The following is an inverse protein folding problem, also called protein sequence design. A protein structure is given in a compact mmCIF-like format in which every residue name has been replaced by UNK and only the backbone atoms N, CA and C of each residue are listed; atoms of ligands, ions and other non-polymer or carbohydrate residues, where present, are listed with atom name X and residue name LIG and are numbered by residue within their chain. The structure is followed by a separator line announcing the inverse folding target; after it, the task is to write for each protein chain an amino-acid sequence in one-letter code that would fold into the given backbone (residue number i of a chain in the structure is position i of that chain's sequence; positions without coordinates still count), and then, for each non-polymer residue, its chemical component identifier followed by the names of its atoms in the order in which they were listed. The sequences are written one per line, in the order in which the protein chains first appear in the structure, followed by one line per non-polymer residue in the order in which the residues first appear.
data_IF_439369619889
#
_entry.id   IF_439369619889
#
_cell.length_a   1.000
_cell.length_b   1.000
_cell.length_c   1.000
_cell.angle_alpha   90.00
_cell.angle_beta   90.00
_cell.angle_gamma   90.00
#
_symmetry.space_group_name_H-M   'P 1'
#
loop_
_entity.id
_entity.type
_entity.pdbx_description
1 polymer ?
#
# COMPACT_ATOMS: atom_id res chain seq x y z
N UNK A 1 -16.39 18.75 3.79
CA UNK A 1 -15.57 19.24 2.64
C UNK A 1 -14.46 19.55 3.19
N UNK A 2 -14.09 21.09 4.23
CA UNK A 2 -13.19 21.42 4.49
C UNK A 2 -11.97 20.33 5.35
N UNK A 3 -12.96 19.98 6.20
CA UNK A 3 -12.55 18.48 7.37
C UNK A 3 -11.80 17.32 6.72
N UNK A 4 -12.44 16.75 5.73
CA UNK A 4 -12.14 15.97 4.65
C UNK A 4 -10.35 16.44 4.21
N UNK A 5 -10.91 17.02 3.21
CA UNK A 5 -9.49 17.95 2.34
C UNK A 5 -7.90 18.30 3.97
N UNK A 6 -8.42 18.61 4.77
CA UNK A 6 -7.24 18.44 5.67
C UNK A 6 -6.62 17.35 6.10
N UNK A 7 -7.69 16.37 6.02
CA UNK A 7 -6.89 15.13 6.58
C UNK A 7 -6.60 14.16 5.07
N UNK A 8 -6.34 14.44 4.36
CA UNK A 8 -6.20 13.83 3.00
C UNK A 8 -4.84 14.43 2.77
N UNK A 9 -4.89 15.68 3.02
CA UNK A 9 -3.41 16.58 2.93
C UNK A 9 -2.18 15.87 3.90
N UNK A 10 -3.08 15.80 5.14
CA UNK A 10 -1.99 14.64 6.09
C UNK A 10 -2.05 13.85 6.04
N UNK A 11 -2.96 12.73 5.29
CA UNK A 11 -2.39 11.35 4.89
C UNK A 11 -1.42 11.42 3.49
N UNK A 12 -1.55 12.39 2.01
CA UNK A 12 -0.58 12.82 1.38
C UNK A 12 0.92 12.73 2.26
N UNK A 13 0.96 13.69 3.09
CA UNK A 13 2.09 14.09 3.87
C UNK A 13 3.16 13.30 4.60
N UNK A 14 1.84 12.83 5.17
CA UNK A 14 2.49 11.44 5.93
C UNK A 14 3.13 10.40 5.49
N UNK A 15 2.14 9.93 4.53
CA UNK A 15 2.52 8.74 3.83
C UNK A 15 4.15 9.42 2.77
N UNK A 16 3.87 10.24 1.86
CA UNK A 16 5.58 10.76 1.27
C UNK A 16 6.27 10.60 2.61
N UNK A 17 5.94 11.39 3.38
CA UNK A 17 7.27 11.32 4.45
C UNK A 17 8.04 9.88 5.29
N UNK A 18 6.82 9.19 5.52
CA UNK A 18 7.30 7.77 5.44
C UNK A 18 8.01 7.00 4.19
N UNK A 19 7.90 7.16 3.46
CA UNK A 19 7.74 6.48 1.86
C UNK A 19 9.65 7.14 1.95
N UNK A 20 9.79 8.74 2.15
CA UNK A 20 11.10 9.10 1.76
C UNK A 20 12.12 8.83 3.13
N UNK A 21 11.62 9.05 4.46
CA UNK A 21 12.40 7.95 5.28
C UNK A 21 12.43 6.65 5.37
N UNK A 22 11.84 5.93 4.62
CA UNK A 22 12.03 4.59 4.35
C UNK A 22 13.39 4.13 3.00
N UNK A 23 12.96 5.06 2.22
CA UNK A 23 13.79 4.77 0.97
C UNK A 23 15.42 5.29 1.62
N UNK A 24 15.50 6.80 2.62
CA UNK A 24 16.79 7.15 2.78
C UNK A 24 17.09 5.82 3.33
N UNK A 25 16.80 4.99 4.20
CA UNK A 25 17.08 4.05 5.80
C UNK A 25 17.63 2.86 4.34
N UNK A 26 16.94 2.35 3.27
CA UNK A 26 17.32 1.51 2.19
C UNK A 26 18.97 2.26 1.36
N UNK A 27 18.88 3.62 0.94
CA UNK A 27 20.17 4.24 0.56
C UNK A 27 21.57 4.16 1.44
N UNK A 28 20.82 4.33 3.00
CA UNK A 28 22.23 4.22 3.62
C UNK A 28 22.35 2.77 4.54
N UNK A 29 21.87 1.94 3.52
CA UNK A 29 22.01 0.27 3.79
C UNK A 29 23.70 -0.03 3.42
N UNK A 30 24.54 -0.83 3.87
CA UNK A 30 25.69 -1.02 3.33
C UNK A 30 25.44 -2.15 1.64
N UNK A 31 24.93 -2.97 2.24
CA UNK A 31 24.26 -3.62 0.95
C UNK A 31 22.94 -3.40 0.78
N UNK A 32 22.69 -2.95 -0.35
CA UNK A 32 21.15 -2.96 -1.14
C UNK A 32 20.68 -3.51 -2.07
N UNK A 33 19.28 -3.90 -1.61
CA UNK A 33 18.59 -4.93 -2.73
C UNK A 33 17.54 -4.48 -3.31
N UNK A 34 17.21 -4.64 -4.12
CA UNK A 34 15.59 -4.31 -4.64
C UNK A 34 14.52 -4.92 -4.02
N UNK A 35 15.22 -6.09 -3.45
CA UNK A 35 13.86 -6.91 -2.60
C UNK A 35 13.52 -6.62 -0.98
N UNK A 36 14.54 -5.64 -0.89
CA UNK A 36 14.36 -5.28 0.71
C UNK A 36 13.05 -4.82 1.30
N UNK A 37 12.40 -5.11 2.45
CA UNK A 37 11.03 -4.41 2.60
C UNK A 37 11.37 -2.72 2.94
N UNK A 38 12.46 -2.41 3.26
CA UNK A 38 12.18 -0.60 3.61
C UNK A 38 11.95 -0.31 2.00
N UNK A 39 12.85 -0.65 0.76
CA UNK A 39 12.73 -0.24 -0.28
C UNK A 39 11.51 -0.60 -0.67
N UNK A 40 10.71 -1.43 -0.99
CA UNK A 40 9.32 -2.27 -1.19
C UNK A 40 8.21 -1.12 -1.07
N UNK A 41 7.95 -1.31 0.84
CA UNK A 41 7.40 -0.03 1.39
C UNK A 41 7.67 1.16 1.25
N UNK A 42 8.74 1.61 0.63
CA UNK A 42 8.80 3.17 0.54
C UNK A 42 8.63 3.07 -1.20
N UNK A 43 8.61 2.47 -2.29
CA UNK A 43 7.80 2.29 -3.20
C UNK A 43 5.99 2.97 -3.19
N UNK A 44 6.20 1.44 -2.23
CA UNK A 44 4.37 1.53 -1.84
C UNK A 44 3.83 3.15 -1.46
N UNK A 45 4.77 3.14 -0.45
CA UNK A 45 3.63 4.85 0.37
C UNK A 45 4.23 5.83 -0.05
N UNK A 46 4.81 6.20 -1.36
CA UNK A 46 5.14 7.15 -2.17
C UNK A 46 4.36 7.16 -3.26
N UNK A 47 3.88 6.07 -3.65
CA UNK A 47 3.01 5.43 -4.71
C UNK A 47 1.82 5.89 -4.12
N UNK A 48 1.49 5.26 -3.01
CA UNK A 48 -0.06 6.10 -2.25
C UNK A 48 -0.04 7.11 -1.93
N UNK A 49 1.07 7.84 -1.55
CA UNK A 49 0.83 8.98 -1.15
C UNK A 49 0.42 10.22 -2.22
N UNK A 50 1.38 9.82 -3.62
CA UNK A 50 1.45 10.51 -4.46
C UNK A 50 0.10 10.12 -5.66
N UNK A 51 -0.80 9.19 -5.17
CA UNK A 51 -2.42 8.70 -5.60
C UNK A 51 -3.17 9.92 -4.84
N UNK A 52 -3.04 9.83 -3.68
CA UNK A 52 -3.54 10.64 -2.35
C UNK A 52 -3.60 12.24 -2.89
N UNK A 53 -2.52 13.03 -3.43
CA UNK A 53 -2.09 13.82 -3.95
C UNK A 53 -3.36 14.30 -4.80
N UNK A 54 -3.21 13.37 -5.65
CA UNK A 54 -4.50 13.48 -7.24
C UNK A 54 -5.59 13.56 -6.70
N UNK A 55 -6.59 12.93 -5.12
CA UNK A 55 -7.33 12.77 -4.74
C UNK A 55 -7.85 14.51 -4.17
N UNK A 56 -6.78 14.91 -3.52
CA UNK A 56 -6.91 15.94 -2.95
C UNK A 56 -6.73 17.57 -3.59
N UNK A 57 -5.87 17.06 -5.63
CA UNK A 57 -6.39 17.66 -5.95
C UNK A 57 -7.84 18.16 -6.80
N UNK A 58 -8.07 16.91 -6.70
CA UNK A 58 -9.81 16.76 -7.53
C UNK A 58 -10.67 17.28 -6.36
N UNK A 59 -10.07 17.31 -5.17
CA UNK A 59 -11.44 17.55 -3.89
C UNK A 59 -11.19 19.06 -3.61
N UNK A 60 -10.65 19.77 -3.82
CA UNK A 60 -9.91 21.00 -4.14
C UNK A 60 -10.70 21.78 -5.14
N UNK A 61 -11.08 20.96 -6.30
CA UNK A 61 -11.35 21.62 -7.45
C UNK A 61 -10.88 22.24 -8.54
N UNK A 62 -8.93 21.52 -8.24
CA UNK A 62 -8.12 22.39 -9.13
C UNK A 62 -7.89 21.55 -10.10
N UNK A 63 -8.00 19.90 -10.36
CA UNK A 63 -8.24 19.30 -11.17
C UNK A 63 -9.79 18.46 -11.06
N UNK A 64 -10.35 17.94 -12.42
CA UNK A 64 -12.09 17.73 -12.39
C UNK A 64 -11.70 16.57 -12.27
N UNK A 65 -13.16 16.02 -11.70
CA UNK A 65 -13.48 14.16 -11.39
C UNK A 65 -13.59 13.52 -12.67
N UNK A 66 -12.70 13.57 -13.68
CA UNK A 66 -13.43 12.73 -14.48
C UNK A 66 -12.49 11.65 -14.77
N UNK A 67 -13.20 10.50 -15.91
CA UNK A 67 -12.02 9.11 -15.98
C UNK A 67 -10.95 9.37 -16.11
N UNK A 68 -10.16 10.50 -16.62
CA UNK A 68 -8.64 10.67 -16.85
C UNK A 68 -8.27 10.97 -15.93
N UNK A 69 -8.59 11.50 -14.98
CA UNK A 69 -7.76 12.15 -13.72
C UNK A 69 -8.16 10.77 -12.45
N UNK A 70 -8.89 9.79 -12.81
CA UNK A 70 -9.12 8.54 -11.83
C UNK A 70 -8.21 7.76 -12.57
N UNK A 71 -7.61 7.41 -13.85
CA UNK A 71 -6.80 6.80 -14.69
C UNK A 71 -5.50 7.14 -14.26
N UNK A 72 -5.19 8.47 -14.11
CA UNK A 72 -3.85 8.62 -13.74
C UNK A 72 -3.29 8.73 -12.55
N UNK A 73 -4.62 8.91 -11.22
CA UNK A 73 -3.89 8.67 -10.51
C UNK A 73 -4.53 7.41 -10.09
N UNK A 74 -4.48 6.08 -10.76
CA UNK A 74 -4.67 4.95 -10.32
C UNK A 74 -3.78 4.47 -11.05
N UNK A 75 -2.57 4.89 -11.64
CA UNK A 75 -1.52 4.40 -12.83
C UNK A 75 -0.56 5.12 -12.11
N UNK A 76 -0.23 5.94 -11.16
CA UNK A 76 0.53 6.48 -10.18
C UNK A 76 0.79 5.28 -8.42
N UNK A 77 -0.73 4.43 -8.88
CA UNK A 77 -0.23 3.74 -7.76
C UNK A 77 0.40 2.12 -8.33
N UNK A 78 -0.18 2.13 -9.41
CA UNK A 78 0.85 0.90 -10.05
C UNK A 78 2.12 0.28 -9.64
N UNK A 79 3.04 1.14 -9.33
CA UNK A 79 4.45 0.88 -8.87
C UNK A 79 4.35 0.16 -7.33
N UNK A 80 3.75 1.02 -6.86
CA UNK A 80 3.37 0.33 -5.47
C UNK A 80 2.96 -1.06 -5.01
N UNK A 81 1.60 -0.79 -5.82
CA UNK A 81 0.58 -2.44 -5.77
C UNK A 81 1.69 -3.24 -5.97
N UNK A 82 2.08 -3.19 -7.24
CA UNK A 82 3.17 -4.21 -8.26
C UNK A 82 4.19 -4.66 -7.07
N UNK A 83 5.06 -3.45 -6.32
CA UNK A 83 5.81 -4.05 -5.44
C UNK A 83 5.47 -4.98 -4.40
N UNK A 84 4.16 -4.60 -3.65
CA UNK A 84 3.87 -5.22 -2.66
C UNK A 84 3.45 -7.15 -3.13
N UNK A 85 3.28 -7.13 -4.40
CA UNK A 85 3.00 -8.56 -4.97
C UNK A 85 4.53 -9.31 -5.32
N UNK A 86 5.33 -8.27 -5.55
CA UNK A 86 6.63 -9.40 -6.20
C UNK A 86 7.09 -9.02 -4.51
N UNK A 87 7.39 -8.29 -3.84
CA UNK A 87 7.31 -8.70 -1.80
C UNK A 87 6.32 -10.50 -1.43
N UNK A 88 5.02 -10.44 -1.78
CA UNK A 88 4.73 -11.65 -1.42
C UNK A 88 4.67 -13.15 -2.44
N UNK A 89 5.29 -12.42 -3.63
CA UNK A 89 5.91 -13.51 -4.29
C UNK A 89 7.10 -13.69 -4.01
N UNK A 90 8.02 -13.26 -3.65
CA UNK A 90 9.54 -13.16 -3.23
C UNK A 90 9.92 -14.15 -2.07
N UNK A 91 8.63 -14.06 -1.30
CA UNK A 91 8.14 -14.85 0.06
C UNK A 91 7.86 -15.79 0.22
N UNK A 92 7.28 -16.48 -1.00
CA UNK A 92 5.97 -17.74 -0.71
C UNK A 92 6.89 -18.77 -2.50
N UNK A 93 7.65 -17.50 -3.32
CA UNK A 93 8.38 -18.50 -4.44
C UNK A 93 9.91 -17.80 -4.50
N UNK A 94 10.20 -18.56 -3.03
CA UNK A 94 11.86 -18.31 -3.25
C UNK A 94 12.36 -18.80 -4.01
N UNK A 95 12.44 -19.90 -4.91
CA UNK A 95 13.04 -21.14 -5.22
C UNK A 95 12.68 -20.75 -7.04
N UNK A 96 11.57 -19.92 -7.33
CA UNK A 96 11.73 -19.51 -8.52
C UNK A 96 11.24 -18.56 -9.10
N UNK A 97 12.48 -17.52 -9.60
CA UNK A 97 12.73 -16.85 -10.18
C UNK A 97 11.61 -16.55 -10.95
N UNK A 98 11.48 -17.59 -12.36
CA UNK A 98 10.61 -17.17 -13.39
C UNK A 98 8.95 -17.40 -12.64
N UNK A 99 8.76 -17.94 -11.79
CA UNK A 99 7.26 -17.40 -11.04
C UNK A 99 6.90 -16.21 -10.73
N UNK A 100 7.72 -15.93 -9.83
CA UNK A 100 8.08 -14.15 -8.97
C UNK A 100 8.04 -13.27 -9.81
N UNK A 101 8.74 -13.76 -11.59
CA UNK A 101 8.29 -12.58 -12.46
C UNK A 101 7.40 -12.62 -13.19
N UNK A 102 6.85 -13.74 -13.28
CA UNK A 102 5.28 -13.92 -14.27
C UNK A 102 4.23 -13.39 -13.25
N UNK A 103 4.22 -14.22 -12.37
CA UNK A 103 3.33 -13.30 -11.60
C UNK A 103 2.94 -11.70 -11.26
N UNK A 104 4.04 -11.04 -11.14
CA UNK A 104 4.42 -9.54 -11.16
C UNK A 104 4.33 -9.38 -12.28
N UNK A 105 4.46 -9.47 -13.24
CA UNK A 105 4.16 -9.16 -14.49
C UNK A 105 2.39 -9.30 -14.64
N UNK A 106 2.02 -10.02 -14.80
CA UNK A 106 1.15 -10.55 -14.66
C UNK A 106 -0.30 -9.74 -14.27
N UNK A 107 0.24 -9.80 -12.62
CA UNK A 107 -0.01 -8.79 -11.94
C UNK A 107 -0.16 -7.22 -12.45
N UNK A 108 0.65 -6.82 -12.33
CA UNK A 108 1.45 -5.05 -12.83
C UNK A 108 1.10 -5.11 -14.37
N UNK A 109 0.53 -5.71 -15.25
CA UNK A 109 -0.21 -5.69 -16.52
C UNK A 109 -1.16 -5.70 -16.48
N UNK A 110 -1.83 -6.57 -15.91
CA UNK A 110 -3.13 -6.55 -15.40
C UNK A 110 -4.14 -5.75 -15.20
N UNK A 111 -3.77 -4.82 -13.92
CA UNK A 111 -3.73 -3.67 -13.70
C UNK A 111 -3.72 -2.75 -14.30
N UNK A 112 -2.50 -2.45 -15.22
CA UNK A 112 -2.49 -1.41 -15.99
C UNK A 112 -3.85 -1.48 -17.15
N UNK A 113 -4.22 -2.56 -17.84
CA UNK A 113 -4.91 -2.97 -19.01
C UNK A 113 -6.42 -2.55 -18.61
N UNK A 114 -6.68 -2.79 -17.11
CA UNK A 114 -7.93 -2.67 -16.47
C UNK A 114 -7.80 -0.86 -16.24
N UNK A 115 -7.15 -0.40 -15.93
CA UNK A 115 -7.37 1.01 -15.69
C UNK A 115 -7.28 1.86 -17.26
N UNK A 116 -6.08 1.33 -18.19
CA UNK A 116 -6.15 1.96 -19.30
C UNK A 116 -7.43 1.86 -20.45
N UNK A 117 -8.18 0.34 -20.44
CA UNK A 117 -9.20 -0.13 -21.17
C UNK A 117 -10.15 0.26 -20.20
N UNK A 118 -10.53 0.62 -19.16
CA UNK A 118 -11.91 1.01 -18.38
C UNK A 118 -12.65 2.44 -19.01
N UNK A 119 -13.91 2.30 -19.20
CA UNK A 119 -14.45 3.39 -19.92
C UNK A 119 -15.78 3.88 -18.96
N UNK A 120 -15.68 3.57 -17.73
CA UNK A 120 -16.30 3.68 -16.53
C UNK A 120 -15.40 4.02 -15.65
N UNK A 121 -16.13 4.90 -14.22
CA UNK A 121 -15.22 5.27 -13.29
C UNK A 121 -15.56 4.06 -12.26
N UNK A 122 -16.79 3.31 -11.99
CA UNK A 122 -17.31 2.97 -11.24
C UNK A 122 -17.03 1.45 -12.22
N UNK A 123 -16.81 1.48 -12.80
CA UNK A 123 -16.33 -0.28 -13.57
C UNK A 123 -14.70 -0.12 -13.38
N UNK A 124 -14.30 0.76 -12.99
CA UNK A 124 -12.98 0.65 -12.98
C UNK A 124 -12.38 0.60 -11.64
N UNK A 125 -13.47 1.13 -10.51
CA UNK A 125 -12.81 1.41 -9.47
C UNK A 125 -13.24 0.16 -8.83
N UNK A 126 -14.44 -0.90 -9.15
CA UNK A 126 -14.62 -2.02 -8.53
C UNK A 126 -13.67 -2.95 -9.14
N UNK A 127 -13.29 -3.34 -10.20
CA UNK A 127 -11.87 -4.13 -10.50
C UNK A 127 -11.05 -4.29 -9.69
N UNK A 128 -10.54 -2.90 -9.69
CA UNK A 128 -9.14 -2.46 -8.85
C UNK A 128 -9.56 -2.73 -7.39
N UNK A 129 -10.43 -2.50 -6.97
CA UNK A 129 -10.71 -2.41 -5.90
C UNK A 129 -10.81 -4.38 -5.40
N UNK A 130 -11.45 -4.78 -6.21
CA UNK A 130 -10.99 -6.44 -5.89
C UNK A 130 -9.42 -6.98 -6.08
N UNK A 131 -8.93 -6.28 -7.08
CA UNK A 131 -7.06 -6.95 -7.38
C UNK A 131 -6.29 -6.51 -6.58
N UNK A 132 -7.25 -5.34 -5.37
CA UNK A 132 -6.05 -4.71 -4.50
C UNK A 132 -6.46 -5.20 -3.04
N UNK A 133 -7.93 -5.67 -3.07
CA UNK A 133 -8.44 -6.37 -2.13
C UNK A 133 -7.70 -7.59 -1.51
N UNK A 134 -7.60 -8.61 -3.32
CA UNK A 134 -6.81 -9.90 -3.11
C UNK A 134 -5.67 -9.90 -2.51
N UNK A 135 -5.02 -8.76 -2.52
CA UNK A 135 -3.33 -8.45 -2.85
C UNK A 135 -3.08 -8.43 -0.94
N UNK A 136 -4.15 -6.96 -0.74
CA UNK A 136 -3.58 -6.72 0.78
C UNK A 136 -4.05 -7.88 1.92
N UNK A 137 -5.33 -8.87 1.49
CA UNK A 137 -5.66 -10.34 1.90
C UNK A 137 -4.38 -11.31 1.98
N UNK A 138 -3.97 -11.35 0.67
CA UNK A 138 -2.59 -12.41 0.45
C UNK A 138 -1.35 -11.27 1.29
N UNK A 139 -1.08 -10.46 1.14
CA UNK A 139 0.06 -9.51 1.82
C UNK A 139 0.05 -9.75 3.51
N UNK A 140 -1.66 -9.31 4.16
CA UNK A 140 -1.93 -9.44 5.42
C UNK A 140 -1.32 -11.12 6.01
N UNK A 141 -2.01 -12.39 4.99
CA UNK A 141 -1.99 -13.80 5.77
C UNK A 141 -0.50 -13.47 5.70
N UNK A 142 0.23 -13.37 4.93
CA UNK A 142 1.47 -13.86 4.47
C UNK A 142 2.28 -13.47 5.49
N UNK A 143 2.46 -12.46 6.22
CA UNK A 143 2.99 -11.29 7.41
C UNK A 143 2.47 -12.20 8.60
N UNK A 144 1.00 -12.49 8.57
CA UNK A 144 0.90 -13.01 9.82
C UNK A 144 1.77 -14.53 9.68
N UNK A 145 1.47 -15.16 9.28
CA UNK A 145 2.63 -16.69 8.64
C UNK A 145 4.01 -16.23 9.22
N UNK A 146 4.45 -15.67 8.88
CA UNK A 146 5.93 -14.97 8.91
C UNK A 146 6.39 -14.82 10.77
N UNK A 147 5.22 -13.84 11.04
CA UNK A 147 5.20 -13.54 12.52
C UNK A 147 5.15 -15.01 13.20
N UNK A 148 4.03 -15.91 13.22
CA UNK A 148 3.87 -17.34 13.96
C UNK A 148 5.04 -18.07 13.69
N UNK A 149 5.56 -17.94 12.22
CA UNK A 149 7.28 -19.24 12.36
C UNK A 149 8.48 -18.26 12.90
N UNK A 150 8.19 -17.00 13.28
CA UNK A 150 9.15 -16.46 13.97
C UNK A 150 10.79 -15.77 12.87
N UNK A 151 10.21 -15.31 11.72
CA UNK A 151 11.10 -14.96 11.22
C UNK A 151 11.17 -13.90 10.49
N UNK A 152 12.19 -13.77 9.91
CA UNK A 152 12.56 -11.82 9.86
C UNK A 152 12.41 -10.92 10.46
N UNK A 153 13.66 -11.63 11.80
CA UNK A 153 13.78 -10.54 12.94
C UNK A 153 13.85 -9.12 12.89
N UNK A 154 14.14 -8.68 11.53
CA UNK A 154 14.89 -7.20 11.63
C UNK A 154 12.91 -6.33 11.36
N UNK A 155 12.36 -7.26 11.07
CA UNK A 155 10.72 -6.70 10.34
C UNK A 155 9.71 -7.09 11.07
N UNK A 156 9.23 -6.11 11.52
CA UNK A 156 7.87 -7.03 12.88
C UNK A 156 6.64 -6.89 12.30
N UNK A 157 6.93 -8.16 11.44
CA UNK A 157 5.55 -8.72 10.78
C UNK A 157 4.55 -8.94 11.54
N UNK A 158 4.37 -8.87 12.23
CA UNK A 158 2.62 -8.14 13.52
C UNK A 158 1.96 -7.41 12.97
N UNK A 159 3.10 -6.20 13.24
CA UNK A 159 2.70 -4.87 13.05
C UNK A 159 2.14 -4.56 11.67
N UNK A 160 2.95 -5.57 10.43
CA UNK A 160 2.58 -5.46 9.06
C UNK A 160 1.21 -5.85 9.11
N UNK A 161 0.99 -6.98 9.56
CA UNK A 161 -0.25 -7.74 9.43
C UNK A 161 -1.70 -7.01 10.15
N UNK A 162 -0.89 -6.12 11.28
CA UNK A 162 -2.18 -5.60 11.79
C UNK A 162 -2.48 -4.46 10.94
N UNK A 163 -1.14 -4.14 10.33
CA UNK A 163 -1.50 -2.70 10.01
C UNK A 163 -2.40 -2.75 8.55
N UNK A 164 -1.56 -4.02 7.68
CA UNK A 164 -3.09 -4.70 6.69
C UNK A 164 -4.29 -4.87 6.73
N UNK A 165 -4.67 -5.19 7.84
CA UNK A 165 -5.94 -5.69 8.30
C UNK A 165 -6.44 -3.91 8.20
N UNK A 166 -5.88 -3.54 8.81
CA UNK A 166 -6.33 -1.93 10.00
C UNK A 166 -6.57 -1.15 8.25
N UNK A 167 -5.52 -1.26 7.45
CA UNK A 167 -6.02 -0.79 5.92
C UNK A 167 -7.41 -0.79 5.50
N UNK A 168 -6.91 -2.73 5.90
CA UNK A 168 -8.60 -3.16 4.59
C UNK A 168 -9.86 -2.51 5.51
N UNK A 169 -10.06 -2.80 6.42
CA UNK A 169 -10.87 -1.89 7.19
C UNK A 169 -11.13 -0.85 6.86
N UNK A 170 -10.24 0.12 7.02
CA UNK A 170 -10.73 1.59 6.54
C UNK A 170 -11.43 1.76 5.21
N UNK A 171 -10.82 1.01 3.85
CA UNK A 171 -11.48 0.87 2.53
C UNK A 171 -12.49 0.06 2.69
N UNK A 172 -12.60 -0.68 3.27
CA UNK A 172 -14.41 -1.95 3.74
C UNK A 172 -15.53 -0.21 3.91
N UNK A 173 -15.05 0.33 5.30
CA UNK A 173 -15.69 1.67 5.96
C UNK A 173 -15.93 2.51 4.96
N UNK A 174 -15.13 3.18 3.97
CA UNK A 174 -15.41 4.39 2.84
C UNK A 174 -16.69 4.03 2.40
N UNK A 175 -16.85 2.77 1.91
CA UNK A 175 -18.26 2.60 1.06
C UNK A 175 -19.22 2.85 2.36
N UNK A 176 -19.38 2.44 3.86
CA UNK A 176 -20.03 2.41 4.49
C UNK A 176 -20.55 3.91 5.20
N UNK A 177 -18.64 4.63 4.73
CA UNK A 177 -19.54 6.16 5.45
C UNK A 177 -19.29 7.58 4.07
N UNK A 178 -18.81 7.11 3.28
CA UNK A 178 -19.17 8.31 2.40
C UNK A 178 -20.70 8.56 2.09
N UNK A 179 -21.65 8.09 2.34
CA UNK A 179 -22.95 8.07 1.98
C UNK A 179 -23.45 9.35 3.63
N UNK A 180 -22.85 8.87 4.40
CA UNK A 180 -22.63 9.61 5.46
C UNK A 180 -22.38 10.94 6.07
N UNK A 181 -20.85 11.35 4.77
CA UNK A 181 -20.09 12.42 4.82
C UNK A 181 -19.38 12.32 6.01
N UNK A 182 -19.11 11.25 6.58
CA UNK A 182 -17.81 10.86 7.34
C UNK A 182 -16.26 10.06 6.65
N UNK A 183 -16.26 9.91 5.81
CA UNK A 183 -15.37 9.95 4.94
C UNK A 183 -14.16 10.09 5.65
N UNK A 184 -13.68 11.20 6.32
CA UNK A 184 -12.48 11.52 7.33
C UNK A 184 -12.33 10.12 8.21
N UNK A 185 -13.07 9.64 8.84
CA UNK A 185 -12.68 8.25 9.52
C UNK A 185 -12.36 7.12 8.68
N UNK A 186 -12.70 6.69 7.67
CA UNK A 186 -11.87 5.98 6.90
C UNK A 186 -10.42 6.25 7.18
N UNK A 187 -10.57 7.32 6.69
CA UNK A 187 -9.12 8.14 5.97
C UNK A 187 -7.89 7.85 7.53
N UNK A 188 -8.47 8.20 8.63
CA UNK A 188 -7.97 8.07 9.84
C UNK A 188 -7.36 6.20 10.31
N UNK A 189 -8.63 5.74 9.73
CA UNK A 189 -8.18 4.23 10.06
C UNK A 189 -6.87 3.61 8.59
N UNK A 190 -7.26 4.49 8.01
CA UNK A 190 -6.11 3.97 6.57
C UNK A 190 -4.28 4.60 7.53
N UNK A 191 -4.65 5.81 7.40
CA UNK A 191 -3.32 5.99 8.15
C UNK A 191 -3.00 5.98 9.50
N UNK A 192 -3.88 5.12 10.11
CA UNK A 192 -3.08 4.28 11.19
C UNK A 192 -2.58 2.68 10.52
N UNK A 193 -3.36 2.27 9.76
CA UNK A 193 -2.52 1.24 9.57
C UNK A 193 -1.28 1.42 8.41
N UNK A 194 -1.18 2.84 7.80
CA UNK A 194 0.05 2.82 6.93
C UNK A 194 1.44 3.52 7.98
N UNK A 195 0.60 3.58 9.39
CA UNK A 195 1.71 3.90 10.44
C UNK A 195 2.30 2.78 10.75
N UNK A 196 1.50 2.01 11.36
CA UNK A 196 1.90 0.67 11.89
C UNK A 196 2.60 0.03 11.10
N UNK A 197 2.76 0.03 9.71
CA UNK A 197 3.28 -0.83 9.07
C UNK A 197 4.73 -0.08 8.73
N UNK A 198 4.61 1.30 8.49
CA UNK A 198 5.98 1.83 8.67
C UNK A 198 6.66 1.49 10.07
N UNK A 199 6.03 1.82 11.31
CA UNK A 199 6.67 1.30 12.45
C UNK A 199 7.76 -0.48 12.58
N UNK A 200 6.87 -1.23 11.73
CA UNK A 200 6.87 -2.31 11.61
C UNK A 200 8.68 -2.44 11.24
N UNK A 201 9.92 -1.82 10.43
CA UNK A 201 10.40 -1.31 10.19
C UNK A 201 11.56 -0.84 11.36
N UNK A 202 11.12 -0.29 12.19
CA UNK A 202 11.53 0.34 13.76
C UNK A 202 11.30 -0.41 15.08
N UNK A 203 10.22 -0.83 15.16
CA UNK A 203 10.06 -1.69 16.54
C UNK A 203 10.10 -3.18 16.39
N UNK A 204 11.24 -3.76 17.11
CA UNK A 204 11.80 -5.23 16.45
C UNK A 204 10.37 -5.41 17.04
N UNK A 205 10.34 -7.35 16.50
CA UNK A 205 9.60 -8.54 16.84
C UNK A 205 9.97 -8.51 18.50
N UNK A 206 8.96 -8.94 19.31
CA UNK A 206 9.53 -10.18 20.20
C UNK A 206 9.85 -10.91 20.80
N UNK A 207 10.29 -11.52 19.13
CA UNK A 207 10.90 -13.22 19.50
C UNK A 207 12.35 -12.46 18.72
N UNK A 208 12.77 -11.34 18.55
CA UNK A 208 14.47 -10.95 17.91
C UNK A 208 15.28 -11.15 19.25
N UNK A 209 14.29 -10.48 20.32
CA UNK A 209 15.28 -10.42 21.46
C UNK A 209 15.84 -12.06 22.12
N UNK A 210 15.25 -12.77 21.74
CA UNK A 210 15.55 -14.25 22.09
C UNK A 210 16.94 -15.50 21.15
N UNK A 211 17.09 -14.30 20.50
CA UNK A 211 17.94 -15.15 19.24
C UNK A 211 19.59 -14.87 18.96
N UNK A 212 19.74 -13.69 20.57
CA UNK A 212 21.34 -13.30 20.96
C UNK A 212 21.85 -14.06 21.97
#
# INVERSE_FOLDING_TARGET
MITVGIIEIMKFAVQILFGVILFRKWISAENRFYTDIPFLFSITLISVGLGEFVDVLMDFGILAKTLLEYQIRLLILAPGVTAIVFLVAMIWLRDSEKLIIALTSIYGTSYVLIVALSQSIEAMMMLISILLAIMMVAGSVTFLIIWLLKRLPNVNSFLVFLGGIIVMLGQLAEGVFLPQALLWISELIDLVGWSLMFLSIYIPPSYAKTQH
#
